data_IF_809952252322
#
_entry.id   IF_809952252322
#
_cell.length_a   1.000
_cell.length_b   1.000
_cell.length_c   1.000
_cell.angle_alpha   90.00
_cell.angle_beta   90.00
_cell.angle_gamma   90.00
#
_symmetry.space_group_name_H-M   'P 1'
#
loop_
_entity.id
_entity.type
_entity.pdbx_description
1 polymer ?
#
# COMPACT_ATOMS: atom_id res chain seq x y z
N UNK A 1 -16.36 -15.05 -0.46
CA UNK A 1 -16.66 -14.67 -1.38
C UNK A 1 -16.02 -12.83 -1.43
N UNK A 2 -15.54 -12.76 -2.77
CA UNK A 2 -14.65 -11.31 -2.78
C UNK A 2 -15.64 -10.39 -3.00
N UNK A 3 -15.53 -9.43 -1.94
CA UNK A 3 -16.42 -7.90 -1.64
C UNK A 3 -16.10 -7.33 -3.07
N UNK A 4 -15.01 -7.00 -3.71
CA UNK A 4 -14.72 -6.46 -4.86
C UNK A 4 -14.21 -7.23 -5.93
N UNK A 5 -14.63 -6.74 -7.32
CA UNK A 5 -13.84 -7.70 -8.44
C UNK A 5 -12.17 -7.40 -8.46
N UNK A 6 -11.19 -8.21 -8.85
CA UNK A 6 -9.93 -7.93 -9.48
C UNK A 6 -10.15 -6.66 -9.90
N UNK A 7 -10.98 -6.71 -11.10
CA UNK A 7 -10.79 -5.22 -12.39
C UNK A 7 -11.37 -4.38 -12.20
N UNK A 8 -11.79 -4.07 -10.93
CA UNK A 8 -12.42 -2.69 -10.43
C UNK A 8 -10.81 -2.32 -9.41
N UNK A 9 -10.78 -3.76 -8.55
CA UNK A 9 -9.81 -3.09 -7.91
C UNK A 9 -8.36 -2.73 -8.60
N UNK A 10 -7.70 -2.90 -9.51
CA UNK A 10 -6.86 -3.07 -10.72
C UNK A 10 -6.60 -1.25 -10.85
N UNK A 11 -8.29 -0.78 -11.21
CA UNK A 11 -8.73 0.27 -11.77
C UNK A 11 -8.56 1.21 -11.15
N UNK A 12 -9.13 0.87 -9.36
CA UNK A 12 -9.59 2.07 -8.65
C UNK A 12 -7.53 2.36 -8.17
N UNK A 13 -6.99 1.23 -8.13
CA UNK A 13 -5.68 1.33 -7.76
C UNK A 13 -4.76 2.30 -8.52
N UNK A 14 -4.81 2.16 -9.66
CA UNK A 14 -4.41 2.73 -11.22
C UNK A 14 -4.89 4.45 -11.21
N UNK A 15 -6.41 4.46 -10.96
CA UNK A 15 -7.01 5.32 -10.32
C UNK A 15 -6.33 7.05 -9.19
N UNK A 16 -5.89 5.93 -8.29
CA UNK A 16 -5.62 6.55 -7.02
C UNK A 16 -3.84 7.37 -7.39
N UNK A 17 -3.51 6.31 -8.01
CA UNK A 17 -1.64 6.90 -8.34
C UNK A 17 -1.63 8.13 -9.10
N UNK A 18 -2.72 7.59 -10.27
CA UNK A 18 -2.91 9.20 -10.96
C UNK A 18 -3.27 10.47 -9.96
N UNK A 19 -4.11 10.37 -9.75
CA UNK A 19 -4.49 11.75 -8.81
C UNK A 19 -3.40 11.89 -7.88
N UNK A 20 -2.76 10.50 -6.91
CA UNK A 20 -2.10 11.24 -5.88
C UNK A 20 -0.26 11.72 -6.81
N UNK A 21 -0.20 11.36 -7.74
CA UNK A 21 1.10 11.78 -8.64
C UNK A 21 0.64 13.22 -9.01
N UNK A 22 -0.41 13.77 -9.85
CA UNK A 22 -1.16 14.85 -9.75
C UNK A 22 -0.92 16.02 -8.70
N UNK A 23 -1.75 15.46 -7.48
CA UNK A 23 -1.25 16.01 -6.56
C UNK A 23 0.40 16.56 -5.99
N UNK A 24 1.24 15.58 -6.27
CA UNK A 24 2.55 15.62 -5.26
C UNK A 24 3.44 16.41 -6.19
N UNK A 25 2.68 16.65 -7.92
CA UNK A 25 3.62 16.83 -8.81
C UNK A 25 4.34 18.82 -8.52
N UNK A 26 2.94 19.10 -7.78
CA UNK A 26 3.39 20.92 -7.45
C UNK A 26 4.87 20.78 -6.59
N UNK A 27 4.94 19.85 -5.89
CA UNK A 27 6.43 19.80 -4.93
C UNK A 27 7.97 19.56 -5.84
N UNK A 28 7.81 19.14 -7.06
CA UNK A 28 8.64 18.81 -7.86
C UNK A 28 9.57 20.17 -8.47
N UNK A 29 8.51 21.00 -8.40
CA UNK A 29 8.69 22.48 -8.84
C UNK A 29 10.01 23.38 -7.81
N UNK A 30 9.67 22.90 -6.60
CA UNK A 30 10.92 23.04 -5.33
C UNK A 30 11.89 22.39 -5.36
N UNK A 31 12.13 21.47 -6.57
CA UNK A 31 13.40 20.61 -6.62
C UNK A 31 13.18 18.94 -5.84
N UNK A 32 11.87 19.10 -4.71
CA UNK A 32 11.49 17.81 -4.25
C UNK A 32 11.41 16.14 -5.10
N UNK A 33 12.07 15.85 -6.16
CA UNK A 33 11.58 14.66 -6.82
C UNK A 33 12.07 13.91 -6.15
N UNK A 34 12.96 13.39 -5.16
CA UNK A 34 13.15 12.29 -4.76
C UNK A 34 11.90 11.91 -3.95
N UNK A 35 12.08 12.88 -2.98
CA UNK A 35 10.61 12.83 -2.09
C UNK A 35 9.58 12.90 -2.68
N UNK A 36 9.36 12.95 -3.16
CA UNK A 36 7.66 13.24 -4.22
C UNK A 36 8.04 11.62 -4.74
N UNK A 37 8.76 10.93 -5.03
CA UNK A 37 8.82 9.72 -5.67
C UNK A 37 8.77 8.52 -4.82
N UNK A 38 9.48 8.71 -3.26
CA UNK A 38 9.97 8.27 -2.35
C UNK A 38 8.25 8.17 -1.59
N UNK A 39 7.33 9.45 -1.32
CA UNK A 39 6.66 8.82 -1.00
C UNK A 39 4.86 8.26 -1.83
N UNK A 40 5.17 8.26 -3.01
CA UNK A 40 4.26 8.06 -4.11
C UNK A 40 4.51 7.08 -3.61
N UNK A 41 5.50 5.90 -3.39
CA UNK A 41 5.74 4.29 -3.42
C UNK A 41 4.85 3.84 -1.91
N UNK A 42 5.43 4.50 -0.92
CA UNK A 42 4.88 4.58 -0.05
C UNK A 42 3.65 4.56 0.42
N UNK A 43 2.69 5.92 -0.06
CA UNK A 43 1.61 6.05 0.61
C UNK A 43 0.97 5.24 -0.70
N UNK A 44 1.35 4.70 -1.67
CA UNK A 44 0.48 3.41 -2.52
C UNK A 44 0.86 2.38 -2.19
N UNK A 45 1.74 1.63 -1.29
CA UNK A 45 1.89 0.48 -0.81
C UNK A 45 0.88 0.34 0.72
N UNK A 46 0.69 1.66 1.37
CA UNK A 46 -0.40 1.51 2.21
C UNK A 46 -1.81 1.79 1.87
N UNK A 47 -2.28 2.18 0.78
CA UNK A 47 -3.56 2.66 0.51
C UNK A 47 -4.01 0.89 -0.08
N UNK A 48 -2.64 -0.21 -0.88
CA UNK A 48 -2.88 -1.34 -1.06
C UNK A 48 -3.41 -1.91 -0.45
N UNK A 49 -2.42 -1.70 0.90
CA UNK A 49 -2.35 -2.70 1.97
C UNK A 49 -3.66 -2.58 2.46
N UNK A 50 -4.69 -1.44 2.69
CA UNK A 50 -6.04 -1.07 3.38
C UNK A 50 -7.18 -1.67 2.01
N UNK A 51 -6.63 -1.67 0.94
CA UNK A 51 -7.63 -1.64 -0.07
C UNK A 51 -7.91 -3.39 0.30
N UNK A 52 -6.63 -4.12 0.41
CA UNK A 52 -6.65 -5.55 0.20
C UNK A 52 -7.56 -6.08 1.61
N UNK A 53 -7.50 -5.08 2.79
CA UNK A 53 -8.15 -5.92 3.62
C UNK A 53 -9.80 -5.16 4.09
N UNK A 54 -9.98 -4.38 3.34
CA UNK A 54 -11.73 -4.28 2.42
C UNK A 54 -11.63 -5.09 1.97
N UNK A 55 -11.32 -5.93 0.43
CA UNK A 55 -11.50 -6.96 -0.23
C UNK A 55 -11.67 -7.92 0.78
N UNK A 56 -11.64 -8.12 1.40
CA UNK A 56 -10.98 -9.56 1.94
C UNK A 56 -9.89 -10.59 2.22
N UNK A 57 -9.05 -10.34 1.01
CA UNK A 57 -8.19 -10.85 0.54
C UNK A 57 -6.63 -10.64 1.12
N UNK A 58 -6.93 -10.22 2.50
CA UNK A 58 -5.62 -9.61 3.45
C UNK A 58 -5.36 -10.88 4.19
N UNK A 59 -4.33 -11.72 4.22
CA UNK A 59 -4.04 -12.50 5.12
C UNK A 59 -3.74 -12.25 6.35
N UNK A 60 -4.44 -12.80 7.32
CA UNK A 60 -4.02 -12.26 9.14
C UNK A 60 -2.09 -12.22 8.82
N UNK A 61 -1.97 -11.52 9.64
CA UNK A 61 -0.78 -11.86 10.25
C UNK A 61 -0.38 -13.19 11.15
N UNK A 62 -0.15 -14.00 10.49
CA UNK A 62 0.00 -14.98 11.49
C UNK A 62 0.88 -15.19 12.53
N UNK A 63 0.35 -14.16 13.31
CA UNK A 63 1.11 -14.10 15.14
C UNK A 63 1.29 -15.37 15.27
N UNK A 64 2.52 -16.03 15.19
CA UNK A 64 2.79 -17.36 15.51
C UNK A 64 2.48 -17.44 16.78
N UNK A 65 2.00 -18.42 17.02
CA UNK A 65 0.99 -19.03 18.48
C UNK A 65 1.80 -19.68 19.22
N UNK A 66 3.32 -19.90 18.83
CA UNK A 66 4.78 -20.24 19.25
C UNK A 66 5.63 -18.90 19.41
N UNK A 67 6.11 -18.44 20.67
CA UNK A 67 7.25 -17.04 20.51
C UNK A 67 8.49 -17.95 20.38
N UNK A 68 9.25 -17.19 19.47
CA UNK A 68 10.50 -18.09 19.26
C UNK A 68 11.12 -17.68 20.89
N UNK A 69 11.37 -19.29 21.40
CA UNK A 69 12.07 -19.21 21.90
C UNK A 69 13.82 -19.09 21.51
N UNK A 70 14.25 -18.01 22.37
CA UNK A 70 15.51 -17.77 22.05
C UNK A 70 16.48 -19.01 22.65
N UNK A 71 17.08 -19.18 21.82
CA UNK A 71 18.31 -20.76 22.18
C UNK A 71 18.94 -19.91 23.30
N UNK A 72 18.46 -20.97 25.09
CA UNK A 72 19.30 -20.44 25.91
C UNK A 72 20.61 -21.36 25.13
N UNK A 73 21.77 -21.07 25.55
CA UNK A 73 23.33 -21.65 25.73
C UNK A 73 23.74 -22.28 26.85
#
# INVERSE_FOLDING_TARGET
>A
MEKIPQEQYDKAVGQFRLQLGAAMNCFRCYGMNDDVDSVMVEVTKLAEQFAMRVRGKDIPIKVRENPRRRPTE
#
